data_IF_362634809786
#
_entry.id   IF_362634809786
#
_cell.length_a   1.000
_cell.length_b   1.000
_cell.length_c   1.000
_cell.angle_alpha   90.00
_cell.angle_beta   90.00
_cell.angle_gamma   90.00
#
_symmetry.space_group_name_H-M   'P 1'
#
loop_
_entity.id
_entity.type
_entity.pdbx_description
1 polymer ?
#
# COMPACT_ATOMS: atom_id res chain seq x y z
N UNK A 1 3.83 30.96 -15.69
CA UNK A 1 2.75 30.05 -15.71
C UNK A 1 3.56 28.96 -16.91
N UNK A 2 4.34 27.89 -15.87
CA UNK A 2 4.72 26.69 -17.09
C UNK A 2 3.72 25.85 -17.74
N UNK A 3 3.80 25.48 -18.77
CA UNK A 3 2.89 24.41 -19.47
C UNK A 3 2.19 23.70 -18.90
N UNK A 4 1.17 23.62 -18.82
CA UNK A 4 0.48 22.34 -18.39
C UNK A 4 0.82 21.23 -19.01
N UNK A 5 1.66 20.49 -18.90
CA UNK A 5 2.25 19.41 -18.68
C UNK A 5 0.85 17.85 -19.43
N UNK A 6 0.28 17.68 -20.42
CA UNK A 6 -0.65 16.68 -19.93
C UNK A 6 -0.29 15.34 -19.13
N UNK A 7 -0.66 15.04 -18.17
CA UNK A 7 -0.55 13.72 -17.42
C UNK A 7 -0.27 12.99 -18.21
N UNK A 8 0.99 12.28 -18.53
CA UNK A 8 1.17 10.81 -18.77
C UNK A 8 0.24 9.64 -18.40
N UNK A 9 -0.14 8.68 -19.84
CA UNK A 9 -0.56 7.80 -19.39
C UNK A 9 -0.12 6.78 -18.01
N UNK A 10 1.29 6.79 -18.07
CA UNK A 10 1.55 6.00 -16.85
C UNK A 10 1.62 6.68 -15.31
N UNK A 11 1.81 8.38 -15.81
CA UNK A 11 1.16 9.12 -14.38
C UNK A 11 -0.40 9.15 -13.80
N UNK A 12 -1.01 8.74 -14.35
CA UNK A 12 -2.53 8.90 -14.77
C UNK A 12 -2.99 7.32 -13.94
N UNK A 13 -2.53 6.43 -14.75
CA UNK A 13 -2.81 4.87 -14.27
C UNK A 13 -2.06 4.92 -12.63
N UNK A 14 -0.73 5.60 -12.57
CA UNK A 14 -0.63 5.23 -10.89
C UNK A 14 -1.09 6.04 -9.70
N UNK A 15 -1.00 7.24 -10.81
CA UNK A 15 -2.49 7.79 -9.98
C UNK A 15 -3.39 7.42 -9.20
N UNK A 16 -4.11 6.51 -10.23
CA UNK A 16 -5.27 5.65 -9.92
C UNK A 16 -5.33 4.53 -8.66
N UNK A 17 -4.00 3.61 -9.30
CA UNK A 17 -3.55 2.93 -8.54
C UNK A 17 -3.53 3.06 -7.05
N UNK A 18 -2.95 3.93 -7.09
CA UNK A 18 -2.14 4.65 -5.67
C UNK A 18 -3.88 5.04 -4.42
N UNK A 19 -4.56 5.84 -5.31
CA UNK A 19 -6.15 5.98 -5.14
C UNK A 19 -6.67 4.60 -4.13
N UNK A 20 -6.59 3.26 -5.34
CA UNK A 20 -7.18 2.18 -5.06
C UNK A 20 -6.47 1.79 -3.50
N UNK A 21 -5.22 1.81 -3.86
CA UNK A 21 -4.67 1.15 -2.48
C UNK A 21 -4.94 1.92 -1.02
N UNK A 22 -5.48 3.20 -1.30
CA UNK A 22 -5.22 4.43 -0.05
C UNK A 22 -6.71 3.77 0.67
N UNK A 23 -7.80 3.64 -0.63
CA UNK A 23 -9.22 3.02 -0.48
C UNK A 23 -9.22 1.75 0.87
N UNK A 24 -8.71 0.96 -0.18
CA UNK A 24 -8.51 -0.52 0.79
C UNK A 24 -7.15 -0.32 2.19
N UNK A 25 -6.50 0.56 2.34
CA UNK A 25 -6.10 0.97 3.45
C UNK A 25 -7.18 1.51 4.28
N UNK A 26 -8.15 2.06 4.15
CA UNK A 26 -9.07 3.30 4.97
C UNK A 26 -9.83 2.09 5.05
N UNK A 27 -10.67 1.18 4.56
CA UNK A 27 -11.29 -0.27 4.67
C UNK A 27 -10.91 -1.00 5.80
N UNK A 28 -9.69 -1.29 5.38
CA UNK A 28 -8.78 -2.35 6.73
C UNK A 28 -8.78 -1.48 7.65
N UNK A 29 -8.13 -0.11 8.18
CA UNK A 29 -7.90 0.53 9.69
C UNK A 29 -9.71 0.21 9.88
N UNK A 30 -10.96 0.77 9.34
CA UNK A 30 -12.18 0.99 9.67
C UNK A 30 -12.78 -0.73 10.24
N UNK A 31 -11.94 -1.84 9.31
CA UNK A 31 -12.10 -3.16 10.11
C UNK A 31 -11.63 -3.65 11.26
N UNK A 32 -9.94 -3.00 11.17
CA UNK A 32 -9.09 -3.59 12.58
C UNK A 32 -9.75 -2.48 13.57
N UNK A 33 -10.52 -1.00 13.72
CA UNK A 33 -11.11 0.04 14.51
C UNK A 33 -12.03 -0.98 15.28
N UNK A 34 -12.71 -1.50 14.42
CA UNK A 34 -14.21 -2.25 14.92
C UNK A 34 -14.21 -3.42 16.19
N UNK A 35 -15.19 -3.37 16.66
CA UNK A 35 -15.42 -3.83 18.78
C UNK A 35 -15.05 -5.37 17.70
N UNK A 36 -14.50 -6.11 18.77
CA UNK A 36 -14.15 -7.60 18.75
C UNK A 36 -14.75 -8.41 19.77
N UNK A 37 -14.94 -7.91 21.08
CA UNK A 37 -15.33 -8.84 22.16
C UNK A 37 -16.93 -9.52 21.65
N UNK A 38 -16.53 -10.39 22.67
CA UNK A 38 -17.24 -11.76 21.81
C UNK A 38 -17.72 -11.69 19.89
N UNK A 39 -17.23 -11.51 19.63
CA UNK A 39 -17.10 -11.63 18.28
C UNK A 39 -15.97 -11.37 17.43
N UNK A 40 -14.74 -12.26 18.08
CA UNK A 40 -13.21 -12.30 17.42
C UNK A 40 -13.45 -13.10 15.96
N UNK A 41 -14.47 -14.20 15.80
CA UNK A 41 -13.97 -14.81 15.00
C UNK A 41 -15.00 -13.83 13.88
N UNK A 42 -15.80 -13.04 13.81
CA UNK A 42 -16.46 -12.35 13.39
C UNK A 42 -15.15 -11.24 12.34
N UNK A 43 -14.76 -10.83 13.44
CA UNK A 43 -13.67 -9.45 13.66
C UNK A 43 -12.64 -9.77 12.71
N UNK A 44 -11.91 -11.26 12.96
CA UNK A 44 -11.06 -11.65 12.15
C UNK A 44 -11.34 -11.84 10.56
N UNK A 45 -12.45 -12.70 10.05
CA UNK A 45 -13.06 -12.64 8.59
C UNK A 45 -12.77 -11.31 8.11
N UNK A 46 -13.34 -10.44 8.92
CA UNK A 46 -13.66 -8.82 8.09
C UNK A 46 -12.31 -8.25 7.85
N UNK A 47 -11.28 -8.72 8.84
CA UNK A 47 -9.85 -8.12 8.76
C UNK A 47 -9.14 -9.07 7.17
N UNK A 48 -9.54 -10.28 7.50
CA UNK A 48 -8.58 -11.05 6.43
C UNK A 48 -9.21 -10.56 5.05
N UNK A 49 -10.11 -10.40 5.06
CA UNK A 49 -11.53 -9.78 4.01
C UNK A 49 -10.44 -8.72 3.46
N UNK A 50 -10.45 -7.23 4.37
CA UNK A 50 -9.75 -5.98 4.31
C UNK A 50 -8.53 -6.24 3.55
N UNK A 51 -7.52 -6.92 4.43
CA UNK A 51 -6.27 -7.59 4.07
C UNK A 51 -6.13 -8.32 2.83
N UNK A 52 -6.78 -8.88 1.83
CA UNK A 52 -6.98 -9.18 1.00
C UNK A 52 -7.22 -8.56 -0.06
N UNK A 53 -8.44 -7.69 0.29
CA UNK A 53 -8.23 -6.29 -0.60
C UNK A 53 -7.23 -5.33 -1.32
N UNK A 54 -6.38 -5.28 0.55
CA UNK A 54 -5.38 -4.67 0.13
C UNK A 54 -3.98 -5.49 -0.65
N UNK A 55 -3.81 -6.53 -0.31
CA UNK A 55 -2.96 -7.43 -1.35
C UNK A 55 -3.25 -7.66 -2.59
N UNK A 56 -4.61 -7.27 -3.31
CA UNK A 56 -4.65 -7.35 -4.59
C UNK A 56 -4.39 -5.86 -5.07
N UNK A 57 -4.95 -5.10 -4.21
CA UNK A 57 -4.74 -3.59 -4.21
C UNK A 57 -2.94 -3.11 -5.02
N UNK A 58 -2.10 -3.40 -3.91
CA UNK A 58 -0.99 -3.17 -3.86
C UNK A 58 0.01 -4.24 -5.19
N UNK A 59 -0.69 -5.43 -5.37
CA UNK A 59 -0.01 -5.98 -6.64
C UNK A 59 -0.39 -5.19 -7.49
N UNK A 60 -1.76 -4.63 -7.81
CA UNK A 60 -2.26 -3.57 -9.11
C UNK A 60 -1.20 -2.47 -9.13
N UNK A 61 -0.65 -1.97 -7.95
CA UNK A 61 -0.26 -0.89 -7.77
C UNK A 61 1.42 -1.13 -8.28
N UNK A 62 1.81 -2.46 -7.53
CA UNK A 62 3.34 -2.65 -8.15
C UNK A 62 3.23 -2.78 -9.31
N UNK A 63 2.66 -3.63 -10.03
CA UNK A 63 2.61 -3.84 -11.29
C UNK A 63 2.40 -2.80 -12.54
N UNK A 64 1.66 -2.21 -12.23
CA UNK A 64 1.18 -0.52 -12.86
C UNK A 64 2.73 0.55 -12.67
N UNK A 65 3.08 0.64 -11.89
CA UNK A 65 4.70 1.18 -10.96
C UNK A 65 5.78 0.54 -12.23
N UNK A 66 5.80 -0.95 -12.50
CA UNK A 66 6.92 -1.48 -12.65
C UNK A 66 7.08 -2.06 -13.75
N UNK A 67 5.83 -2.19 -14.62
CA UNK A 67 6.09 -2.74 -15.95
C UNK A 67 6.28 -1.93 -16.78
N UNK A 68 6.75 -2.41 -17.81
CA UNK A 68 7.85 -1.80 -19.15
C UNK A 68 7.10 -0.90 -19.53
N UNK A 69 7.33 0.50 -19.77
CA UNK A 69 6.96 1.81 -19.80
C UNK A 69 6.02 2.17 -18.77
N UNK A 70 5.90 1.79 -17.53
CA UNK A 70 5.84 1.71 -16.48
C UNK A 70 6.18 3.46 -15.89
N UNK A 71 5.65 3.52 -14.87
CA UNK A 71 5.81 4.86 -14.08
C UNK A 71 7.38 5.10 -13.62
N UNK A 72 7.78 4.29 -13.46
CA UNK A 72 9.76 4.38 -12.73
C UNK A 72 10.10 4.17 -14.19
N UNK A 73 10.10 3.55 -15.19
CA UNK A 73 10.77 3.94 -16.49
C UNK A 73 10.78 5.05 -17.03
N UNK A 74 9.82 6.41 -16.95
CA UNK A 74 9.30 7.27 -17.32
C UNK A 74 9.85 7.81 -16.48
N UNK A 75 9.99 8.54 -15.37
CA UNK A 75 10.60 8.63 -14.11
C UNK A 75 12.30 8.78 -14.35
N UNK A 76 12.70 7.38 -15.02
CA UNK A 76 14.28 7.53 -15.17
C UNK A 76 14.78 7.98 -16.53
N UNK A 77 13.89 8.22 -17.99
CA UNK A 77 14.17 8.76 -18.30
C UNK A 77 13.91 10.42 -18.26
N UNK A 78 13.12 10.76 -17.93
CA UNK A 78 12.52 12.09 -17.29
C UNK A 78 13.77 13.06 -16.11
N UNK A 79 14.02 12.14 -14.81
CA UNK A 79 14.46 12.72 -14.02
C UNK A 79 15.71 11.25 -13.51
N UNK A 80 16.83 11.15 -14.11
CA UNK A 80 17.91 9.86 -14.32
C UNK A 80 18.58 10.01 -12.89
N UNK A 81 18.63 11.05 -11.72
CA UNK A 81 19.29 11.52 -10.82
C UNK A 81 18.08 10.83 -9.60
N UNK A 82 16.92 10.56 -9.81
CA UNK A 82 16.13 9.43 -8.83
C UNK A 82 16.27 8.49 -8.56
N UNK A 83 17.44 7.39 -9.82
CA UNK A 83 17.17 5.82 -9.75
C UNK A 83 17.88 5.46 -8.59
N UNK A 84 18.27 6.09 -7.15
CA UNK A 84 18.44 5.46 -6.27
C UNK A 84 16.86 5.45 -5.48
N UNK A 85 16.46 6.48 -6.22
CA UNK A 85 14.80 6.78 -5.27
C UNK A 85 14.24 5.52 -5.68
N UNK A 86 13.90 5.28 -6.75
CA UNK A 86 12.88 4.23 -7.95
C UNK A 86 13.61 2.86 -7.35
N UNK A 87 14.78 2.76 -7.28
CA UNK A 87 15.39 1.33 -6.87
C UNK A 87 15.37 1.04 -5.65
N UNK A 88 15.12 2.08 -4.32
CA UNK A 88 14.77 1.96 -3.00
C UNK A 88 13.33 1.42 -2.89
N UNK A 89 12.02 1.95 -3.97
CA UNK A 89 10.92 1.38 -3.90
C UNK A 89 11.02 0.07 -4.52
N UNK A 90 11.51 -0.21 -5.39
CA UNK A 90 11.75 -1.72 -6.03
C UNK A 90 11.69 -2.48 -4.88
N UNK A 91 13.08 -2.37 -4.27
CA UNK A 91 13.69 -3.18 -3.08
C UNK A 91 12.00 -3.67 -2.08
N UNK A 92 11.49 -2.39 -2.06
CA UNK A 92 10.36 -2.41 -0.48
C UNK A 92 9.07 -2.95 -1.37
N UNK A 93 8.39 -3.22 -2.58
CA UNK A 93 7.79 -3.85 -2.92
C UNK A 93 7.52 -5.37 -2.57
N UNK A 94 8.50 -6.23 -2.74
CA UNK A 94 8.78 -7.60 -2.55
C UNK A 94 8.83 -8.13 -1.20
N UNK A 95 9.25 -6.67 -0.19
CA UNK A 95 8.70 -7.19 1.09
C UNK A 95 7.85 -6.85 1.60
N UNK A 96 7.21 -5.35 1.33
CA UNK A 96 5.52 -5.88 1.70
C UNK A 96 4.80 -6.65 1.13
N UNK A 97 5.04 -7.33 0.13
CA UNK A 97 4.00 -8.20 -0.47
C UNK A 97 4.45 -9.40 0.67
N UNK A 98 5.66 -9.85 0.52
CA UNK A 98 5.67 -11.02 1.59
C UNK A 98 5.01 -10.53 3.14
N UNK A 99 5.16 -9.51 3.76
CA UNK A 99 4.38 -8.95 5.03
C UNK A 99 2.82 -9.37 5.11
N UNK A 100 1.97 -8.70 3.71
CA UNK A 100 0.72 -9.13 3.20
C UNK A 100 0.54 -10.02 3.84
N UNK A 101 1.10 -11.39 2.96
CA UNK A 101 1.13 -12.55 2.60
C UNK A 101 1.40 -13.59 3.71
N UNK A 102 2.52 -13.21 4.93
CA UNK A 102 2.93 -13.61 5.79
C UNK A 102 1.25 -13.39 6.88
N UNK A 103 1.20 -11.99 6.82
CA UNK A 103 -0.36 -11.34 7.75
C UNK A 103 -1.49 -12.36 7.53
N UNK A 104 -1.86 -12.47 6.62
CA UNK A 104 -3.14 -13.33 6.25
C UNK A 104 -2.79 -14.49 6.18
N UNK A 105 -1.68 -15.31 6.34
CA UNK A 105 -1.73 -16.27 6.83
C UNK A 105 -1.70 -16.97 8.11
N UNK A 106 -0.90 -15.77 8.85
CA UNK A 106 -1.36 -15.78 9.95
C UNK A 106 -2.71 -15.57 11.11
N UNK A 107 -3.52 -14.84 10.34
CA UNK A 107 -5.19 -14.59 10.66
C UNK A 107 -5.53 -16.04 10.30
N UNK A 108 -5.20 -16.56 8.85
CA UNK A 108 -6.23 -17.89 8.80
C UNK A 108 -6.04 -19.19 9.82
N UNK A 109 -4.77 -18.94 10.10
CA UNK A 109 -3.36 -20.01 10.93
C UNK A 109 -3.82 -19.88 12.68
N UNK A 110 -4.06 -19.03 13.08
CA UNK A 110 -3.78 -18.27 14.63
C UNK A 110 -4.83 -17.79 14.90
N UNK A 111 -5.67 -18.17 16.32
CA UNK A 111 -6.56 -18.24 16.44
C UNK A 111 -6.28 -17.00 17.38
N UNK A 112 -7.26 -15.60 17.30
CA UNK A 112 -6.44 -14.71 18.16
C UNK A 112 -7.52 -14.97 19.45
N UNK A 113 -6.82 -15.10 20.51
CA UNK A 113 -6.87 -15.62 21.81
C UNK A 113 -5.83 -14.85 23.09
N UNK A 114 -6.57 -15.28 24.46
CA UNK A 114 -5.30 -15.20 25.27
C UNK A 114 -4.02 -15.48 25.27
N UNK A 115 -4.15 -16.71 25.04
CA UNK A 115 -2.93 -18.15 25.15
C UNK A 115 -2.16 -17.78 23.67
N UNK A 116 -2.74 -17.05 22.51
CA UNK A 116 -1.68 -17.51 21.43
C UNK A 116 -1.65 -16.28 20.65
N UNK A 117 -2.49 -15.26 20.24
CA UNK A 117 -2.43 -14.15 19.81
C UNK A 117 -3.32 -12.84 20.36
N UNK A 118 -3.18 -12.32 21.57
CA UNK A 118 -3.89 -11.53 22.01
C UNK A 118 -4.44 -10.42 21.18
N UNK A 119 -5.76 -10.06 20.99
CA UNK A 119 -6.37 -9.19 20.71
C UNK A 119 -5.90 -8.14 20.33
N UNK A 120 -5.23 -7.01 21.62
CA UNK A 120 -4.49 -6.05 21.43
C UNK A 120 -2.92 -5.91 20.66
N UNK A 121 -2.39 -7.54 20.90
CA UNK A 121 -1.25 -7.46 20.19
C UNK A 121 -1.63 -7.46 18.55
N UNK A 122 -2.79 -8.40 18.19
CA UNK A 122 -3.39 -8.58 16.75
C UNK A 122 -3.47 -7.48 15.79
N UNK A 123 -4.02 -6.46 16.94
CA UNK A 123 -4.28 -4.85 15.85
C UNK A 123 -3.06 -3.95 15.98
N UNK A 124 -2.10 -4.22 17.13
CA UNK A 124 -0.78 -3.59 17.19
C UNK A 124 0.21 -4.06 16.09
N UNK A 125 0.56 -5.72 15.46
CA UNK A 125 0.49 -5.74 14.20
C UNK A 125 0.11 -5.59 12.84
N UNK A 126 -1.26 -5.26 12.96
CA UNK A 126 -2.00 -4.73 11.62
C UNK A 126 -1.71 -3.51 11.47
N UNK A 127 -1.64 -2.69 13.09
CA UNK A 127 -1.45 -1.17 12.67
C UNK A 127 0.02 -0.69 12.26
N UNK A 128 0.72 -1.49 12.45
CA UNK A 128 2.41 -1.36 12.66
C UNK A 128 2.64 -2.08 10.75
N UNK A 129 1.84 -2.78 10.17
CA UNK A 129 1.75 -3.04 9.07
C UNK A 129 0.76 -2.14 8.51
N UNK A 130 -0.02 -1.53 8.56
CA UNK A 130 -0.49 -0.13 7.52
C UNK A 130 0.36 0.78 7.82
N UNK A 131 1.15 1.30 8.44
CA UNK A 131 1.91 2.24 8.84
C UNK A 131 3.47 1.78 7.98
N UNK A 132 3.45 1.27 8.03
CA UNK A 132 4.64 0.58 6.49
C UNK A 132 4.07 0.68 5.73
N UNK A 133 3.18 0.53 4.76
CA UNK A 133 2.26 0.71 3.55
C UNK A 133 2.35 2.11 3.26
N UNK A 134 1.92 3.09 4.32
CA UNK A 134 1.61 4.67 4.39
C UNK A 134 2.96 4.62 4.30
N UNK A 135 4.03 4.91 4.71
CA UNK A 135 5.56 4.86 4.54
C UNK A 135 6.23 4.67 2.99
N UNK A 136 6.16 3.69 2.54
CA UNK A 136 6.27 3.21 1.67
C UNK A 136 5.17 4.28 0.62
N UNK A 137 4.03 4.38 0.25
CA UNK A 137 3.03 5.68 -0.31
C UNK A 137 3.50 6.89 -0.11
N UNK A 138 4.10 7.27 1.30
CA UNK A 138 4.69 8.79 1.10
C UNK A 138 5.79 8.98 0.22
N UNK A 139 7.10 7.64 0.44
CA UNK A 139 8.20 8.37 -0.54
C UNK A 139 7.72 8.05 -1.90
N UNK A 140 6.68 6.86 -2.63
CA UNK A 140 6.47 7.24 -3.93
C UNK A 140 5.56 8.62 -4.43
N UNK A 141 4.88 9.20 -3.43
CA UNK A 141 4.49 10.55 -3.42
C UNK A 141 5.77 11.71 -3.41
N UNK A 142 6.42 11.62 -2.65
CA UNK A 142 7.81 12.62 -2.74
C UNK A 142 8.65 12.56 -4.21
N UNK A 143 8.66 11.13 -4.30
CA UNK A 143 9.61 10.60 -5.54
C UNK A 143 8.36 11.49 -7.03
N UNK A 144 7.22 11.39 -6.94
CA UNK A 144 6.47 11.85 -7.80
C UNK A 144 6.54 12.81 -8.16
N UNK A 145 6.40 13.70 -6.68
CA UNK A 145 6.72 15.57 -6.90
C UNK A 145 8.00 15.96 -7.32
N UNK A 146 9.01 15.38 -6.77
CA UNK A 146 10.47 15.35 -7.49
C UNK A 146 10.58 15.35 -8.82
N UNK A 147 9.75 14.78 -9.50
CA UNK A 147 9.59 14.17 -11.01
C UNK A 147 9.03 15.30 -11.89
N UNK A 148 7.64 15.26 -11.52
CA UNK A 148 6.53 16.20 -11.99
C UNK A 148 6.11 17.26 -11.73
N UNK A 149 6.82 17.80 -10.07
CA UNK A 149 6.32 18.73 -9.29
C UNK A 149 4.72 18.98 -9.21
N UNK A 150 4.06 17.41 -9.26
CA UNK A 150 2.60 16.87 -9.09
C UNK A 150 1.93 16.57 -8.02
N UNK A 151 1.36 16.62 -7.16
CA UNK A 151 0.74 15.84 -5.92
C UNK A 151 -0.02 15.06 -6.60
N UNK A 152 0.27 13.81 -6.28
CA UNK A 152 -0.76 12.37 -6.26
C UNK A 152 -1.00 12.20 -4.85
N UNK A 153 -0.71 12.71 -3.70
CA UNK A 153 -0.70 11.91 -2.33
C UNK A 153 -2.46 12.44 -1.67
N UNK A 154 -2.61 13.09 -2.71
CA UNK A 154 -4.27 13.64 -2.17
C UNK A 154 -5.58 13.76 -2.89
N UNK A 155 -6.20 12.80 -2.07
CA UNK A 155 -7.80 12.05 -2.23
C UNK A 155 -8.71 13.44 -3.05
N UNK A 156 -9.40 13.18 -4.31
CA UNK A 156 -10.46 13.54 -4.38
C UNK A 156 -11.46 12.89 -4.13
#
# INVERSE_FOLDING_TARGET
MEPNEEISQALDEARQRRKTLHDAIVYLEKSISSPAAGRIPDWTASVLKEMTEVRDAFGQHVMVTEKPDGLYDEILERAPRLETNVRRLREEHPEIVQRIDETIARLEQVEIGEDTWPLEQARDDLQRFMGSVIRHRQRGADLVWEAYNVDIGGIE
#
